data_IF_479197688401
#
_entry.id   IF_479197688401
#
_cell.length_a   1.000
_cell.length_b   1.000
_cell.length_c   1.000
_cell.angle_alpha   90.00
_cell.angle_beta   90.00
_cell.angle_gamma   90.00
#
_symmetry.space_group_name_H-M   'P 1'
#
loop_
_entity.id
_entity.type
_entity.pdbx_description
1 polymer ?
#
# COMPACT_ATOMS: atom_id res chain seq x y z
N UNK A 1 15.33 9.59 25.98
CA UNK A 1 15.60 8.27 25.40
C UNK A 1 14.41 8.11 24.32
N UNK A 2 14.46 8.24 22.77
CA UNK A 2 13.74 8.07 22.14
C UNK A 2 13.56 6.64 21.23
N UNK A 3 12.47 5.64 21.97
CA UNK A 3 12.62 4.05 21.62
C UNK A 3 12.53 4.13 20.12
N UNK A 4 13.79 4.13 18.78
CA UNK A 4 13.30 3.79 17.69
C UNK A 4 12.63 2.29 18.11
N UNK A 5 11.35 2.47 17.51
CA UNK A 5 10.34 1.13 17.52
C UNK A 5 10.83 0.59 15.61
N UNK A 6 11.88 -0.37 16.20
CA UNK A 6 12.23 -1.26 15.09
C UNK A 6 10.85 -2.37 15.19
N UNK A 7 10.06 -1.75 13.53
CA UNK A 7 9.25 -2.16 13.42
C UNK A 7 9.84 -3.44 12.99
N UNK A 8 9.11 -4.58 12.82
CA UNK A 8 9.67 -6.22 12.94
C UNK A 8 9.49 -6.23 11.20
N UNK A 9 10.35 -6.64 10.87
CA UNK A 9 10.53 -6.73 9.02
C UNK A 9 10.00 -8.25 8.74
N UNK A 10 8.42 -8.06 8.92
CA UNK A 10 7.81 -8.96 8.01
C UNK A 10 6.52 -8.32 7.37
N UNK A 11 7.47 -7.80 6.04
CA UNK A 11 7.23 -8.08 5.09
C UNK A 11 6.74 -9.10 4.42
N UNK A 12 5.43 -9.71 4.05
CA UNK A 12 5.45 -10.52 3.67
C UNK A 12 4.87 -10.30 1.88
N UNK A 13 5.97 -10.33 1.17
CA UNK A 13 5.42 -10.11 -0.30
C UNK A 13 4.01 -10.86 -0.98
N UNK A 14 3.39 -10.00 -1.68
CA UNK A 14 2.56 -10.75 -2.34
C UNK A 14 2.55 -12.05 -3.06
N UNK A 15 2.06 -13.19 -3.33
CA UNK A 15 2.40 -14.39 -4.02
C UNK A 15 3.66 -14.97 -3.93
N UNK A 16 3.70 -15.91 -2.57
CA UNK A 16 4.62 -17.29 -2.57
C UNK A 16 3.29 -17.93 -3.25
N UNK A 17 3.50 -18.06 -4.66
CA UNK A 17 2.30 -18.98 -5.13
C UNK A 17 3.22 -19.78 -5.98
N UNK A 18 3.74 -20.63 -6.12
CA UNK A 18 5.14 -21.87 -7.04
C UNK A 18 4.34 -21.79 -8.56
N UNK A 19 5.04 -20.56 -8.99
CA UNK A 19 4.82 -20.33 -10.54
C UNK A 19 6.23 -20.82 -11.01
N UNK A 20 6.28 -21.75 -12.11
CA UNK A 20 7.20 -22.06 -12.84
C UNK A 20 8.15 -21.49 -13.76
N UNK A 21 9.59 -21.94 -13.22
CA UNK A 21 10.82 -20.67 -13.81
C UNK A 21 10.60 -19.83 -14.82
N UNK A 22 10.44 -18.41 -14.68
CA UNK A 22 10.91 -17.62 -15.41
C UNK A 22 12.20 -16.29 -15.05
N UNK A 23 13.04 -15.94 -15.19
CA UNK A 23 14.27 -15.44 -15.18
C UNK A 23 13.57 -14.50 -14.20
N UNK A 24 12.54 -13.54 -15.01
CA UNK A 24 12.57 -12.38 -13.81
C UNK A 24 11.80 -12.65 -12.47
N UNK A 25 10.97 -13.85 -12.74
CA UNK A 25 10.37 -13.97 -11.14
C UNK A 25 11.86 -14.36 -10.01
N UNK A 26 12.88 -14.60 -10.43
CA UNK A 26 14.24 -14.50 -10.05
C UNK A 26 14.39 -13.56 -9.24
N UNK A 27 14.98 -12.55 -10.12
CA UNK A 27 15.59 -10.84 -9.79
C UNK A 27 14.66 -10.12 -9.32
N UNK A 28 13.14 -10.72 -9.43
CA UNK A 28 12.71 -9.73 -8.62
C UNK A 28 12.50 -10.38 -7.09
N UNK A 29 12.30 -11.42 -7.05
CA UNK A 29 12.55 -11.92 -5.54
C UNK A 29 13.85 -11.60 -4.63
N UNK A 30 15.17 -11.49 -5.70
CA UNK A 30 16.24 -11.21 -5.09
C UNK A 30 16.28 -9.88 -4.40
N UNK A 31 15.58 -9.19 -5.22
CA UNK A 31 15.20 -7.48 -5.15
C UNK A 31 14.32 -7.39 -4.01
N UNK A 32 13.49 -7.94 -3.49
CA UNK A 32 12.29 -7.95 -2.60
C UNK A 32 13.11 -8.47 -1.05
N UNK A 33 14.07 -9.49 -1.50
CA UNK A 33 14.71 -10.17 -0.30
C UNK A 33 15.95 -8.96 0.14
N UNK A 34 16.27 -8.47 -0.59
CA UNK A 34 17.69 -7.63 -0.28
C UNK A 34 17.21 -5.85 -0.60
N UNK A 35 15.91 -5.64 -0.40
CA UNK A 35 15.26 -4.17 -0.11
C UNK A 35 15.96 -3.67 0.87
N UNK A 36 16.55 -2.06 0.60
CA UNK A 36 17.18 -1.62 1.30
C UNK A 36 16.59 0.07 1.44
N UNK A 37 15.77 0.34 2.70
CA UNK A 37 14.95 1.61 2.94
C UNK A 37 16.03 2.47 2.08
N UNK A 38 15.92 2.97 1.50
CA UNK A 38 16.11 4.46 0.71
C UNK A 38 16.32 5.68 1.61
N UNK A 39 14.65 6.00 1.51
CA UNK A 39 14.35 7.30 2.63
C UNK A 39 13.46 6.46 3.31
N UNK A 40 12.97 7.37 4.77
CA UNK A 40 12.19 7.37 6.41
C UNK A 40 12.01 8.40 6.71
N UNK A 41 10.77 8.88 6.07
CA UNK A 41 10.13 10.29 7.06
C UNK A 41 9.03 9.84 7.73
N UNK A 42 9.11 10.26 8.99
CA UNK A 42 8.45 10.23 10.58
C UNK A 42 8.25 11.55 11.13
N UNK A 43 7.00 11.55 10.98
CA UNK A 43 6.59 12.87 12.27
C UNK A 43 5.13 12.28 12.79
N UNK A 44 5.59 13.11 14.08
CA UNK A 44 4.18 12.87 15.08
C UNK A 44 3.85 14.35 15.60
N UNK A 45 2.78 15.02 15.50
CA UNK A 45 2.42 16.21 15.54
C UNK A 45 1.28 16.39 16.55
N UNK A 46 0.88 16.56 17.83
CA UNK A 46 -0.09 16.54 18.68
C UNK A 46 -0.70 14.97 18.46
N UNK A 47 -2.09 15.34 17.92
CA UNK A 47 -3.28 14.11 18.08
C UNK A 47 -2.57 13.56 16.80
N UNK A 48 -2.04 14.00 15.73
CA UNK A 48 -1.53 13.79 14.20
C UNK A 48 -0.45 12.58 14.27
N UNK A 49 0.14 11.95 12.87
CA UNK A 49 1.23 11.67 12.49
C UNK A 49 1.41 11.60 11.01
N UNK A 50 2.38 11.19 10.71
CA UNK A 50 2.82 11.39 9.39
C UNK A 50 3.92 10.50 8.76
N UNK A 51 4.20 9.59 8.04
CA UNK A 51 4.90 8.55 7.58
C UNK A 51 5.47 8.68 5.99
N UNK A 52 6.59 8.65 5.73
CA UNK A 52 6.79 7.97 4.17
C UNK A 52 7.65 7.54 4.39
N UNK A 53 8.35 6.39 3.29
CA UNK A 53 9.22 5.31 3.09
C UNK A 53 9.13 5.29 1.52
N UNK A 54 10.24 4.86 1.20
CA UNK A 54 11.04 4.15 -0.35
C UNK A 54 11.77 3.28 -0.05
N UNK A 55 11.65 2.57 -0.80
CA UNK A 55 12.61 1.00 -0.90
C UNK A 55 13.42 0.70 -2.00
N UNK A 56 14.19 0.41 -1.96
CA UNK A 56 15.76 0.16 -3.38
C UNK A 56 14.99 -1.17 -4.63
N UNK A 57 13.71 -1.21 -3.68
CA UNK A 57 13.06 -2.43 -5.01
C UNK A 57 11.92 -1.82 -5.53
N UNK A 58 11.79 -0.48 -5.53
CA UNK A 58 10.81 0.16 -6.34
C UNK A 58 9.32 0.56 -4.50
N UNK A 59 8.87 -0.25 -3.79
CA UNK A 59 7.95 0.11 -3.07
C UNK A 59 8.03 1.44 -2.01
N UNK A 60 7.16 2.02 -2.45
CA UNK A 60 6.77 3.80 -1.78
C UNK A 60 5.61 3.51 -0.89
N UNK A 61 5.65 4.12 -0.05
CA UNK A 61 4.53 3.98 0.96
C UNK A 61 4.49 5.81 1.67
N UNK A 62 3.29 6.08 2.12
CA UNK A 62 2.85 7.20 2.67
C UNK A 62 1.40 7.41 3.60
N UNK A 63 1.41 7.78 4.26
CA UNK A 63 0.05 7.87 5.04
C UNK A 63 0.30 8.97 6.37
N UNK A 64 -0.82 9.77 6.66
CA UNK A 64 -1.05 10.76 7.33
C UNK A 64 -2.13 10.86 7.80
N UNK A 65 -2.17 10.83 9.08
CA UNK A 65 -3.67 10.78 9.87
C UNK A 65 -3.94 11.74 10.97
N UNK A 66 -5.27 12.31 11.49
CA UNK A 66 -4.90 13.25 12.84
C UNK A 66 -6.97 12.60 13.30
N UNK A 67 -7.13 12.46 14.32
CA UNK A 67 -8.20 12.71 14.52
C UNK A 67 -9.18 10.96 14.31
N UNK A 68 -8.74 10.13 14.44
CA UNK A 68 -9.20 8.93 14.02
C UNK A 68 -9.82 8.62 12.44
N UNK A 69 -8.84 9.99 11.88
CA UNK A 69 -9.20 9.49 10.65
C UNK A 69 -7.75 9.46 9.57
N UNK A 70 -7.10 8.89 8.47
CA UNK A 70 -6.13 8.55 8.04
C UNK A 70 -6.32 8.42 6.70
N UNK A 71 -5.47 8.93 5.68
CA UNK A 71 -5.21 9.00 4.46
C UNK A 71 -3.94 8.83 3.86
N UNK A 72 -3.82 8.13 2.81
CA UNK A 72 -2.36 7.20 2.47
C UNK A 72 -2.33 6.64 1.19
N UNK A 73 -1.55 6.12 1.08
CA UNK A 73 -0.87 5.22 -0.18
C UNK A 73 0.15 4.75 -0.27
N UNK A 74 0.20 3.47 -1.10
CA UNK A 74 1.43 3.20 -1.59
C UNK A 74 1.76 2.42 -3.13
N UNK A 75 2.40 2.25 -3.21
CA UNK A 75 3.16 1.78 -4.73
C UNK A 75 4.09 1.05 -4.86
N UNK A 76 3.97 -0.06 -5.30
CA UNK A 76 5.34 -1.11 -6.08
C UNK A 76 5.13 -1.93 -7.40
N UNK A 77 6.19 -1.90 -7.57
CA UNK A 77 6.47 -2.62 -8.90
C UNK A 77 6.15 -4.23 -9.16
N UNK A 78 5.09 -4.95 -9.99
CA UNK A 78 4.77 -5.92 -9.58
C UNK A 78 5.74 -6.95 -10.64
N UNK A 79 5.44 -8.26 -10.65
CA UNK A 79 6.10 -9.11 -11.19
C UNK A 79 6.31 -9.53 -12.76
N UNK A 80 5.30 -8.54 -13.52
CA UNK A 80 4.79 -8.01 -14.90
C UNK A 80 5.48 -6.50 -15.36
N UNK A 81 6.42 -5.87 -14.30
CA UNK A 81 7.23 -5.33 -14.66
C UNK A 81 6.47 -3.81 -14.49
N UNK A 82 5.01 -3.50 -14.04
CA UNK A 82 4.04 -2.71 -13.88
C UNK A 82 4.36 -2.17 -13.04
N UNK A 83 4.07 -0.69 -12.49
CA UNK A 83 3.88 -0.26 -10.91
C UNK A 83 2.53 -0.03 -10.96
N UNK A 84 1.86 -0.79 -9.50
CA UNK A 84 0.62 -0.77 -9.16
C UNK A 84 0.55 0.57 -7.70
N UNK A 85 -0.53 1.10 -8.04
CA UNK A 85 -0.90 2.17 -6.98
C UNK A 85 -2.28 2.26 -6.35
N UNK A 86 -2.10 2.08 -5.35
CA UNK A 86 -3.34 2.43 -4.09
C UNK A 86 -3.10 3.56 -3.44
N UNK A 87 -4.30 4.12 -3.50
CA UNK A 87 -4.59 5.22 -2.53
C UNK A 87 -5.81 5.23 -1.75
N UNK A 88 -6.19 5.46 -0.13
CA UNK A 88 -6.51 5.12 0.59
C UNK A 88 -7.41 5.61 1.62
N UNK A 89 -8.04 6.21 2.30
CA UNK A 89 -9.18 6.74 3.17
C UNK A 89 -9.25 5.71 4.44
N UNK A 90 -8.79 5.99 5.33
CA UNK A 90 -9.33 5.46 6.88
C UNK A 90 -10.03 5.69 7.58
N UNK A 91 -11.44 5.75 8.08
CA UNK A 91 -11.69 6.20 9.43
C UNK A 91 -13.31 5.42 9.79
N UNK A 92 -14.61 6.35 10.45
CA UNK A 92 -15.19 6.08 10.87
C UNK A 92 -16.06 5.36 10.04
N UNK A 93 -16.03 5.78 8.40
CA UNK A 93 -16.38 5.00 7.29
C UNK A 93 -16.22 3.31 6.72
N UNK A 94 -14.78 2.88 8.06
CA UNK A 94 -13.74 2.06 7.40
C UNK A 94 -12.83 2.53 6.06
N UNK A 95 -11.89 1.28 5.93
CA UNK A 95 -11.16 1.43 5.07
C UNK A 95 -11.18 1.49 3.31
N UNK A 96 -11.52 2.76 2.52
CA UNK A 96 -11.98 2.49 1.34
C UNK A 96 -11.05 3.06 0.51
N UNK A 97 -10.53 2.38 -0.43
CA UNK A 97 -9.24 2.10 -1.16
C UNK A 97 -9.32 2.24 -3.02
N UNK A 98 -8.75 2.90 -3.15
CA UNK A 98 -8.46 2.84 -4.86
C UNK A 98 -7.35 2.51 -5.34
N UNK A 99 -7.59 1.82 -6.74
CA UNK A 99 -6.70 1.52 -7.57
C UNK A 99 -7.04 0.67 -8.87
N UNK A 100 -6.21 0.94 -10.22
CA UNK A 100 -6.72 0.44 -11.42
C UNK A 100 -6.58 -0.87 -11.56
N UNK A 101 -6.29 -1.89 -10.58
CA UNK A 101 -5.99 -2.87 -10.53
C UNK A 101 -6.84 -3.70 -9.52
N UNK A 102 -7.63 -3.05 -8.44
CA UNK A 102 -8.61 -3.41 -7.47
C UNK A 102 -9.60 -4.02 -8.29
N UNK A 103 -10.39 -4.74 -7.72
CA UNK A 103 -11.47 -5.10 -8.14
C UNK A 103 -13.06 -3.89 -8.00
N UNK A 104 -13.48 -3.86 -9.15
CA UNK A 104 -14.84 -2.69 -9.14
C UNK A 104 -16.20 -3.29 -8.43
N UNK A 105 -16.48 -2.93 -7.72
CA UNK A 105 -17.97 -3.40 -7.41
C UNK A 105 -18.67 -3.69 -8.84
N UNK A 106 -19.59 -4.44 -9.33
CA UNK A 106 -20.38 -3.95 -10.26
C UNK A 106 -21.07 -2.83 -10.04
N UNK A 107 -21.96 -1.75 -11.67
CA UNK A 107 -22.40 -0.47 -11.56
C UNK A 107 -23.49 -1.31 -10.80
N UNK A 108 -24.23 -0.35 -9.73
CA UNK A 108 -25.52 -0.39 -9.26
C UNK A 108 -26.52 -0.72 -10.15
N UNK A 109 -27.19 -1.87 -10.49
CA UNK A 109 -28.30 -1.56 -11.47
C UNK A 109 -29.61 -0.32 -11.61
N UNK A 110 -29.39 0.08 -12.29
CA UNK A 110 -30.55 1.80 -12.71
C UNK A 110 -32.16 1.66 -11.86
N UNK A 111 -32.21 0.52 -11.71
CA UNK A 111 -33.47 0.61 -10.56
C UNK A 111 -33.21 0.91 -9.20
N UNK A 112 -31.91 0.93 -8.80
CA UNK A 112 -32.15 1.58 -7.05
C UNK A 112 -32.26 2.72 -7.53
N UNK A 113 -31.39 3.49 -8.22
CA UNK A 113 -31.68 5.06 -8.37
C UNK A 113 -32.92 5.94 -8.81
N UNK A 114 -33.99 4.66 -8.97
CA UNK A 114 -35.30 5.51 -9.34
C UNK A 114 -36.27 5.31 -7.97
N UNK A 115 -35.99 4.57 -7.23
CA UNK A 115 -36.60 4.05 -6.18
C UNK A 115 -36.89 5.74 -5.31
N UNK A 116 -35.83 6.68 -5.08
CA UNK A 116 -36.25 7.45 -3.80
C UNK A 116 -37.10 8.63 -4.56
N UNK A 117 -37.85 8.71 -4.99
CA UNK A 117 -39.13 9.68 -5.38
C UNK A 117 -40.49 9.41 -3.85
#
# INVERSE_FOLDING_TARGET
MILAAQLPNSYLPPGSGNHGSTSSGRLQAEAERNAAVLKLDQEIKGDGFRYAYETSNGLQAEEEGSNGQSRGGFSYTGDDGRTYTVTFTAGEGGFQAQGAHLPVPPPTPQEILLAKI
#
